data_IF_354163844781
#
_entry.id   IF_354163844781
#
_cell.length_a   1.000
_cell.length_b   1.000
_cell.length_c   1.000
_cell.angle_alpha   90.00
_cell.angle_beta   90.00
_cell.angle_gamma   90.00
#
_symmetry.space_group_name_H-M   'P 1'
#
loop_
_entity.id
_entity.type
_entity.pdbx_description
1 polymer ?
#
# COMPACT_ATOMS: atom_id res chain seq x y z
N UNK A 1 1.71 -1.42 8.20
CA UNK A 1 0.48 -1.69 7.08
C UNK A 1 -1.09 -1.70 8.07
N UNK A 2 -1.63 -0.96 7.42
CA UNK A 2 -3.28 -0.42 7.55
C UNK A 2 -4.53 -1.24 7.22
N UNK A 3 -5.47 -1.95 7.82
CA UNK A 3 -6.69 -2.85 6.90
C UNK A 3 -7.71 -1.93 7.07
N UNK A 4 -8.77 -1.90 6.52
CA UNK A 4 -10.38 -1.78 6.82
C UNK A 4 -11.66 -2.43 5.79
N UNK A 5 -12.11 -2.94 6.63
CA UNK A 5 -13.14 -3.71 5.78
C UNK A 5 -13.07 -5.78 5.43
N UNK A 6 -13.43 -6.47 5.12
CA UNK A 6 -13.50 -7.78 4.46
C UNK A 6 -14.04 -7.93 3.48
N UNK A 7 -13.11 -9.06 2.53
CA UNK A 7 -13.67 -9.75 1.24
C UNK A 7 -12.92 -8.83 0.05
N UNK A 8 -12.51 -8.87 -1.01
CA UNK A 8 -11.70 -8.26 -2.16
C UNK A 8 -10.47 -7.24 -2.07
N UNK A 9 -9.47 -7.91 -2.00
CA UNK A 9 -8.20 -7.17 -1.77
C UNK A 9 -8.59 -5.53 -2.46
N UNK A 10 -8.53 -4.30 -1.90
CA UNK A 10 -8.25 -3.09 -2.83
C UNK A 10 -6.91 -2.42 -2.64
N UNK A 11 -5.22 -2.26 -2.81
CA UNK A 11 -4.76 -1.65 -2.47
C UNK A 11 -4.46 -0.30 -2.88
N UNK A 12 -4.44 0.85 -1.72
CA UNK A 12 -4.57 2.26 -1.79
C UNK A 12 -3.17 2.95 -1.57
N UNK A 13 -3.17 3.57 -2.67
CA UNK A 13 -1.14 4.07 -2.72
C UNK A 13 -1.63 5.68 -2.38
N UNK A 14 -0.78 5.81 -1.10
CA UNK A 14 -0.62 7.61 -1.38
C UNK A 14 0.45 8.27 -2.32
N UNK A 15 -0.14 9.39 -2.27
CA UNK A 15 0.90 10.70 -3.23
C UNK A 15 2.35 10.86 -2.40
N UNK A 16 2.76 12.04 -2.98
CA UNK A 16 4.40 12.25 -1.90
C UNK A 16 3.80 13.44 -0.79
N UNK A 17 4.23 13.18 0.48
CA UNK A 17 3.83 14.01 1.59
C UNK A 17 2.83 13.35 1.92
N UNK A 18 2.29 12.23 1.84
CA UNK A 18 1.07 11.53 2.52
C UNK A 18 1.18 10.10 3.11
N UNK A 19 0.53 9.77 4.02
CA UNK A 19 0.22 8.54 4.58
C UNK A 19 -0.60 7.45 4.18
N UNK A 20 -0.22 5.95 3.94
CA UNK A 20 -1.27 5.31 4.20
C UNK A 20 -2.56 5.27 4.91
N UNK A 21 -2.09 5.82 6.27
CA UNK A 21 -3.73 6.04 7.15
C UNK A 21 -4.08 7.11 6.90
N UNK A 22 -3.80 7.98 5.89
CA UNK A 22 -4.65 9.18 6.05
C UNK A 22 -5.54 9.10 4.66
N UNK A 23 -5.23 8.47 3.52
CA UNK A 23 -5.90 7.77 2.51
C UNK A 23 -7.13 6.71 3.32
N UNK A 24 -6.53 5.87 4.23
CA UNK A 24 -7.73 4.74 4.62
C UNK A 24 -8.48 5.32 5.45
N UNK A 25 -8.46 6.34 6.31
CA UNK A 25 -8.92 7.22 7.65
C UNK A 25 -10.53 7.71 6.60
N UNK A 26 -9.85 8.76 5.21
CA UNK A 26 -11.47 9.11 4.23
C UNK A 26 -12.34 7.86 4.18
N UNK A 27 -11.88 6.67 4.00
CA UNK A 27 -13.11 5.68 3.02
C UNK A 27 -13.30 4.96 4.04
N UNK A 28 -14.83 4.85 4.25
CA UNK A 28 -16.25 4.09 4.86
C UNK A 28 -15.02 2.55 4.73
N UNK A 29 -15.96 1.45 5.68
CA UNK A 29 -15.88 -0.22 5.29
C UNK A 29 -17.08 -0.26 4.18
N UNK A 30 -16.28 -0.88 2.81
CA UNK A 30 -17.77 -1.41 2.01
C UNK A 30 -17.63 -2.95 2.16
N UNK A 31 -18.97 -3.04 1.72
CA UNK A 31 -19.41 -5.06 2.17
C UNK A 31 -18.93 -5.79 1.25
N UNK A 32 -17.89 -6.70 1.40
CA UNK A 32 -17.05 -7.44 0.36
C UNK A 32 -15.64 -7.01 -0.50
N UNK A 33 -15.39 -5.47 0.61
CA UNK A 33 -13.80 -5.12 0.39
C UNK A 33 -13.39 -5.03 1.47
N UNK A 34 -12.10 -5.23 1.28
CA UNK A 34 -10.65 -5.24 2.00
C UNK A 34 -9.87 -4.23 1.61
N UNK A 35 -10.02 -2.90 2.14
CA UNK A 35 -8.82 -2.11 1.87
C UNK A 35 -7.70 -2.03 2.45
N UNK A 36 -6.40 -1.95 2.10
CA UNK A 36 -5.25 -2.21 2.41
C UNK A 36 -4.31 -0.79 2.20
N UNK A 37 -3.81 -0.15 2.75
CA UNK A 37 -3.18 0.84 2.83
C UNK A 37 -1.22 0.48 3.50
N UNK A 38 -0.70 0.40 2.80
CA UNK A 38 0.75 0.58 2.88
C UNK A 38 1.38 1.57 2.85
N UNK A 39 1.93 1.97 4.07
CA UNK A 39 3.06 3.47 3.73
C UNK A 39 3.97 2.89 2.42
N UNK A 40 4.43 3.51 1.43
CA UNK A 40 5.24 3.53 0.57
C UNK A 40 6.72 3.81 0.79
N UNK A 41 7.61 2.33 0.46
CA UNK A 41 9.33 2.61 0.84
C UNK A 41 9.65 4.27 0.99
N UNK A 42 10.40 4.57 2.44
CA UNK A 42 11.04 6.02 2.58
C UNK A 42 9.80 6.78 3.01
N UNK A 43 8.48 6.51 3.14
CA UNK A 43 7.33 7.02 4.41
C UNK A 43 6.68 6.47 5.30
N UNK A 44 6.10 7.49 6.26
CA UNK A 44 5.88 6.83 7.07
C UNK A 44 6.31 5.51 7.92
N UNK A 45 5.84 4.43 8.11
CA UNK A 45 6.86 3.26 9.27
C UNK A 45 7.56 2.65 8.09
N UNK A 46 7.64 2.72 6.62
CA UNK A 46 7.83 1.55 5.97
C UNK A 46 9.70 2.39 5.68
N UNK A 47 10.61 1.16 5.62
CA UNK A 47 11.77 1.73 5.30
C UNK A 47 12.29 2.24 3.81
N UNK A 48 12.86 2.88 3.45
CA UNK A 48 13.58 3.54 2.13
C UNK A 48 14.07 2.11 1.06
N UNK A 49 13.71 2.17 -0.36
CA UNK A 49 14.15 1.34 -1.36
C UNK A 49 15.77 1.83 -1.26
N UNK A 50 16.55 1.31 -1.60
CA UNK A 50 18.08 1.30 -1.66
C UNK A 50 18.48 2.08 -2.46
N UNK A 51 19.60 2.86 -2.24
CA UNK A 51 19.79 3.60 -2.75
C UNK A 51 19.98 3.37 -4.42
N UNK A 52 19.53 4.61 -5.34
CA UNK A 52 19.24 4.83 -6.66
C UNK A 52 18.08 4.08 -7.52
N UNK A 53 16.84 2.92 -6.40
CA UNK A 53 15.54 2.43 -6.54
C UNK A 53 14.42 3.56 -6.22
N UNK A 54 14.61 4.75 -6.83
CA UNK A 54 13.49 5.89 -6.18
C UNK A 54 13.03 5.94 -7.58
N UNK A 55 12.75 5.53 -8.56
CA UNK A 55 11.91 5.53 -9.55
C UNK A 55 10.26 4.53 -9.50
N UNK A 56 9.19 5.12 -10.30
CA UNK A 56 8.22 4.49 -10.22
C UNK A 56 8.38 2.85 -10.53
N UNK A 57 9.19 2.23 -11.62
CA UNK A 57 9.36 1.14 -11.85
C UNK A 57 10.04 0.07 -10.26
N UNK A 58 11.01 0.56 -9.72
CA UNK A 58 11.15 0.14 -8.28
C UNK A 58 10.54 0.46 -7.46
N UNK A 59 9.42 0.94 -7.45
CA UNK A 59 8.18 1.20 -6.42
C UNK A 59 6.97 0.33 -7.07
N UNK A 60 6.59 0.05 -8.24
CA UNK A 60 6.19 -1.32 -8.56
C UNK A 60 6.85 -2.21 -8.38
N UNK A 61 7.77 -2.87 -8.41
CA UNK A 61 8.47 -3.94 -8.31
C UNK A 61 7.79 -4.17 -6.80
N UNK A 62 8.21 -3.44 -5.67
CA UNK A 62 8.07 -3.35 -4.28
C UNK A 62 6.54 -3.87 -4.30
N UNK A 63 5.76 -2.95 -5.15
CA UNK A 63 4.63 -3.32 -4.59
C UNK A 63 3.68 -4.81 -5.00
N UNK A 64 4.57 -5.16 -6.38
CA UNK A 64 4.47 -6.79 -6.54
C UNK A 64 4.92 -7.89 -5.25
N UNK A 65 6.31 -7.37 -5.29
CA UNK A 65 6.41 -8.53 -4.04
C UNK A 65 5.19 -8.07 -2.48
N UNK A 66 5.00 -6.66 -2.12
CA UNK A 66 4.11 -6.82 -1.53
C UNK A 66 3.00 -7.78 -1.43
N UNK A 67 2.06 -7.55 -2.29
CA UNK A 67 1.12 -8.21 -3.15
C UNK A 67 1.69 -9.91 -2.95
N UNK A 68 2.76 -10.03 -3.43
CA UNK A 68 2.95 -11.75 -3.11
C UNK A 68 2.82 -12.57 -1.88
N UNK A 69 4.03 -11.37 -1.16
CA UNK A 69 3.72 -11.44 0.16
C UNK A 69 2.66 -11.85 1.31
N UNK A 70 1.73 -10.81 0.58
CA UNK A 70 0.09 -10.90 1.10
C UNK A 70 -0.67 -12.03 0.49
N UNK A 71 -0.50 -12.86 -0.25
CA UNK A 71 -1.13 -14.26 -1.19
C UNK A 71 -2.17 -13.81 -1.77
N UNK A 72 -2.08 -12.01 -2.79
CA UNK A 72 -2.81 -11.52 -3.27
C UNK A 72 -2.57 -11.97 -4.74
N UNK A 73 -3.44 -12.44 -5.70
CA UNK A 73 -3.00 -12.65 -6.67
C UNK A 73 -3.68 -11.43 -7.97
N UNK A 74 -2.30 -11.81 -9.00
CA UNK A 74 -2.96 -10.40 -10.07
C UNK A 74 -4.06 -11.53 -11.14
#
# INVERSE_FOLDING_TARGET
MLTKGQGRPVVLLHGNGSLGEEILSALPPVEGVLWIAPDRPGYGRSDPLPEGCFDPLSQAVWLDLLLSELGIAR
#
